data_IF_416099105332
#
_entry.id   IF_416099105332
#
_cell.length_a   1.000
_cell.length_b   1.000
_cell.length_c   1.000
_cell.angle_alpha   90.00
_cell.angle_beta   90.00
_cell.angle_gamma   90.00
#
_symmetry.space_group_name_H-M   'P 1'
#
loop_
_entity.id
_entity.type
_entity.pdbx_description
1 polymer ?
#
# COMPACT_ATOMS: atom_id res chain seq x y z
N UNK A 1 11.14 18.45 -11.48
CA UNK A 1 11.74 16.86 -12.14
C UNK A 1 11.30 16.25 -11.92
N UNK A 2 10.61 15.32 -12.45
CA UNK A 2 9.81 14.30 -12.37
C UNK A 2 10.84 13.00 -12.36
N UNK A 3 10.88 11.58 -10.94
CA UNK A 3 11.40 10.92 -10.41
C UNK A 3 10.68 9.88 -10.13
N UNK A 4 9.83 8.99 -10.48
CA UNK A 4 9.40 7.63 -10.06
C UNK A 4 10.12 6.42 -10.74
N UNK A 5 10.61 5.81 -9.06
CA UNK A 5 11.14 4.17 -8.90
C UNK A 5 10.06 3.90 -8.08
N UNK A 6 9.36 3.51 -7.87
CA UNK A 6 8.74 2.21 -6.81
C UNK A 6 8.78 0.88 -7.69
N UNK A 7 9.78 0.42 -6.67
CA UNK A 7 9.92 -1.37 -6.72
C UNK A 7 9.57 -2.02 -6.04
N UNK A 8 8.47 -1.93 -5.65
CA UNK A 8 7.91 -2.58 -4.34
C UNK A 8 7.34 -4.08 -5.02
N UNK A 9 9.06 -4.90 -4.34
CA UNK A 9 8.71 -6.85 -3.70
C UNK A 9 7.70 -6.55 -3.32
N UNK A 10 6.60 -7.46 -3.54
CA UNK A 10 5.49 -8.02 -3.25
C UNK A 10 6.09 -9.60 -3.10
N UNK A 11 6.34 -9.42 -1.47
CA UNK A 11 6.74 -10.88 -1.28
C UNK A 11 5.87 -10.91 -0.09
N UNK A 12 4.81 -11.68 -0.95
CA UNK A 12 3.73 -12.03 -0.38
C UNK A 12 3.16 -13.68 -1.01
N UNK A 13 4.51 -14.80 -0.60
CA UNK A 13 4.52 -15.55 -1.17
C UNK A 13 3.09 -16.35 -0.54
N UNK A 14 2.17 -16.99 -1.27
CA UNK A 14 1.37 -18.15 -1.18
C UNK A 14 1.25 -19.22 -0.52
N UNK A 15 0.43 -19.46 0.92
CA UNK A 15 0.47 -20.41 1.59
C UNK A 15 -0.99 -20.93 1.47
N UNK A 16 -1.28 -21.25 0.44
CA UNK A 16 -2.28 -22.47 0.50
C UNK A 16 -2.14 -23.46 -0.80
N UNK A 17 -2.00 -24.24 -0.39
CA UNK A 17 -1.38 -25.79 -0.68
C UNK A 17 -2.77 -26.04 -0.78
N UNK A 18 -3.37 -26.95 -2.14
CA UNK A 18 -4.29 -28.13 -2.84
C UNK A 18 -5.77 -27.31 -2.62
N UNK A 19 -6.04 -26.65 -3.65
CA UNK A 19 -6.95 -27.55 -4.59
C UNK A 19 -7.22 -26.54 -5.94
N UNK A 20 -7.04 -27.29 -7.13
CA UNK A 20 -7.30 -26.70 -8.14
C UNK A 20 -8.70 -26.23 -8.42
N UNK A 21 -8.60 -25.33 -8.89
CA UNK A 21 -9.76 -24.23 -9.86
C UNK A 21 -9.07 -23.87 -10.87
N UNK A 22 -9.29 -24.03 -12.27
CA UNK A 22 -8.75 -22.89 -13.06
C UNK A 22 -7.90 -21.44 -12.93
N UNK A 23 -7.36 -21.54 -12.76
CA UNK A 23 -6.62 -19.94 -12.82
C UNK A 23 -6.55 -18.88 -13.72
N UNK A 24 -7.80 -18.59 -14.19
CA UNK A 24 -8.26 -17.20 -14.55
C UNK A 24 -7.85 -16.42 -13.75
N UNK A 25 -6.20 -16.00 -14.54
CA UNK A 25 -5.41 -15.01 -13.65
C UNK A 25 -6.13 -13.40 -14.96
N UNK A 26 -7.56 -12.83 -14.31
CA UNK A 26 -7.28 -11.99 -14.32
C UNK A 26 -6.22 -10.98 -14.86
N UNK A 27 -5.35 -10.61 -15.85
CA UNK A 27 -4.32 -9.54 -16.16
C UNK A 27 -5.09 -7.96 -16.01
N UNK A 28 -5.70 -7.48 -15.06
CA UNK A 28 -5.87 -6.18 -14.84
C UNK A 28 -4.40 -5.01 -14.70
N UNK A 29 -4.67 -4.17 -16.08
CA UNK A 29 -3.61 -3.18 -16.31
C UNK A 29 -4.27 -1.96 -15.30
N UNK A 30 -3.64 -1.58 -14.60
CA UNK A 30 -3.74 -0.46 -13.96
C UNK A 30 -2.83 0.75 -13.90
N UNK A 31 -3.29 2.36 -13.94
CA UNK A 31 -2.61 3.25 -13.89
C UNK A 31 -2.75 4.15 -12.52
N UNK A 32 -1.27 3.97 -11.78
CA UNK A 32 -1.80 4.52 -10.57
C UNK A 32 -0.60 6.12 -10.50
N UNK A 33 -1.27 7.03 -10.02
CA UNK A 33 -0.15 8.36 -9.99
C UNK A 33 -0.79 9.17 -8.86
N UNK A 34 0.25 8.84 -7.83
CA UNK A 34 0.49 9.27 -6.19
C UNK A 34 1.19 10.41 -6.29
N UNK A 35 0.83 11.81 -6.04
CA UNK A 35 1.81 12.95 -5.40
C UNK A 35 2.12 12.82 -4.04
N UNK A 36 3.50 12.31 -3.45
CA UNK A 36 3.99 12.80 -2.02
C UNK A 36 4.41 13.98 -1.72
N UNK A 37 4.23 14.39 -0.48
CA UNK A 37 4.81 15.47 -0.10
C UNK A 37 5.38 15.27 1.88
N UNK A 38 6.63 15.20 1.91
CA UNK A 38 7.13 15.19 3.17
C UNK A 38 7.28 16.52 3.92
N UNK A 39 6.53 16.13 4.95
CA UNK A 39 7.27 16.91 6.12
C UNK A 39 7.39 16.79 7.35
N UNK A 40 8.38 16.26 7.55
CA UNK A 40 8.55 15.59 8.91
C UNK A 40 7.79 16.19 10.24
N UNK A 41 7.59 15.47 11.24
CA UNK A 41 7.55 14.06 11.13
C UNK A 41 6.18 13.80 10.25
N UNK A 42 5.44 14.21 9.86
CA UNK A 42 4.43 13.81 8.55
C UNK A 42 4.83 13.25 7.31
N UNK A 43 3.87 12.26 6.31
CA UNK A 43 3.93 12.21 5.11
C UNK A 43 2.22 12.46 4.44
N UNK A 44 1.85 13.08 3.87
CA UNK A 44 1.11 12.43 3.05
C UNK A 44 1.14 12.53 1.45
N UNK A 45 0.33 11.26 1.44
CA UNK A 45 0.11 11.30 -0.17
C UNK A 45 -1.68 11.32 -1.25
N UNK A 46 -1.43 11.66 -1.85
CA UNK A 46 -2.54 11.38 -3.01
C UNK A 46 -2.60 11.20 -3.95
N UNK A 47 -3.67 10.82 -4.93
CA UNK A 47 -3.75 10.71 -6.35
C UNK A 47 -5.21 9.91 -6.50
N UNK A 48 -4.98 9.55 -7.76
CA UNK A 48 -5.93 8.14 -8.22
C UNK A 48 -5.02 7.30 -9.29
N UNK A 49 -6.16 6.19 -9.22
CA UNK A 49 -5.61 4.81 -10.38
C UNK A 49 -7.00 5.22 -11.38
N UNK A 50 -6.35 4.69 -12.40
CA UNK A 50 -7.38 4.31 -13.67
C UNK A 50 -7.17 2.75 -14.01
N UNK A 51 -7.84 1.85 -14.29
CA UNK A 51 -7.85 0.64 -15.04
C UNK A 51 -7.64 0.61 -16.60
N UNK A 52 -6.98 0.40 -16.93
CA UNK A 52 -6.53 0.56 -18.46
C UNK A 52 -7.20 -0.62 -19.03
N UNK A 53 -7.46 -1.78 -18.84
CA UNK A 53 -8.11 -2.69 -19.43
C UNK A 53 -9.33 -3.85 -18.90
N UNK A 54 -10.35 -3.68 -19.90
CA UNK A 54 -11.08 -4.60 -19.47
C UNK A 54 -12.61 -5.09 -20.59
N UNK A 55 -13.28 -5.82 -20.96
CA UNK A 55 -14.07 -6.07 -21.84
C UNK A 55 -15.01 -6.67 -20.99
N UNK A 56 -16.68 -5.98 -20.79
CA UNK A 56 -17.04 -4.66 -21.34
C UNK A 56 -16.78 -3.60 -20.67
N UNK A 57 -16.78 -2.35 -21.78
CA UNK A 57 -16.34 -1.31 -21.54
C UNK A 57 -16.51 0.32 -20.50
N UNK A 58 -18.04 -0.61 -20.37
CA UNK A 58 -19.21 0.12 -19.18
C UNK A 58 -18.47 0.33 -17.66
N UNK A 59 -17.80 0.22 -17.26
CA UNK A 59 -17.42 0.42 -15.89
C UNK A 59 -16.82 1.47 -15.15
N UNK A 60 -17.21 2.43 -14.09
CA UNK A 60 -16.81 3.62 -13.56
C UNK A 60 -15.13 3.37 -13.45
N UNK A 61 -14.07 3.69 -13.75
CA UNK A 61 -12.97 2.96 -13.63
C UNK A 61 -11.50 3.77 -12.54
N UNK A 62 -12.72 4.70 -11.87
CA UNK A 62 -11.43 5.82 -11.21
C UNK A 62 -11.78 5.58 -9.62
N UNK A 63 -10.12 5.61 -9.35
CA UNK A 63 -10.00 5.09 -8.12
C UNK A 63 -9.40 6.56 -7.60
N UNK A 64 -10.04 7.30 -6.27
CA UNK A 64 -8.98 7.86 -5.31
C UNK A 64 -8.53 7.43 -4.27
N UNK A 65 -6.71 8.10 -3.94
CA UNK A 65 -6.09 7.25 -3.01
C UNK A 65 -5.73 8.30 -2.19
N UNK A 66 -5.66 8.69 -1.06
CA UNK A 66 -4.92 8.75 -0.19
C UNK A 66 -4.34 8.62 0.95
N UNK A 67 -3.26 9.04 1.77
CA UNK A 67 -2.90 8.39 2.62
C UNK A 67 -2.24 9.26 3.40
N UNK A 68 -1.99 9.58 5.04
CA UNK A 68 -0.82 10.20 5.85
C UNK A 68 -0.03 8.76 6.77
N UNK A 69 0.93 9.26 6.55
CA UNK A 69 2.02 9.06 7.54
C UNK A 69 2.39 9.83 8.70
N UNK A 70 2.75 9.12 10.33
CA UNK A 70 3.37 9.68 10.70
C UNK A 70 4.65 8.89 11.32
N UNK A 71 5.67 9.89 11.18
CA UNK A 71 7.01 9.19 11.67
C UNK A 71 7.29 10.03 13.22
N UNK A 72 7.57 9.01 14.09
CA UNK A 72 7.91 8.93 15.68
C UNK A 72 9.18 10.41 15.09
N UNK A 73 9.21 11.62 15.76
CA UNK A 73 9.92 12.64 15.71
C UNK A 73 11.86 12.10 16.09
N UNK A 74 11.32 11.53 16.95
CA UNK A 74 13.15 11.37 17.77
C UNK A 74 13.48 10.18 17.45
N UNK A 75 14.51 9.57 16.44
CA UNK A 75 14.81 8.08 16.49
C UNK A 75 15.44 7.50 17.34
N UNK A 76 15.21 6.85 18.00
CA UNK A 76 15.76 6.07 18.99
C UNK A 76 17.22 5.48 18.36
N UNK A 77 18.56 5.64 19.05
CA UNK A 77 19.71 4.74 18.94
C UNK A 77 19.47 3.33 19.22
N UNK A 78 19.55 2.54 18.41
CA UNK A 78 19.38 1.30 18.92
C UNK A 78 20.56 0.00 18.79
N UNK A 79 21.36 0.63 18.06
CA UNK A 79 22.70 -0.20 18.04
C UNK A 79 23.71 1.26 17.32
N UNK A 80 24.70 0.74 17.13
CA UNK A 80 26.01 1.52 16.49
C UNK A 80 25.77 1.74 14.85
N UNK A 81 25.28 3.09 14.88
CA UNK A 81 25.07 3.26 12.88
C UNK A 81 23.52 2.89 12.88
N UNK A 82 22.66 2.20 13.37
CA UNK A 82 21.31 1.89 13.28
C UNK A 82 20.61 2.56 13.99
N UNK A 83 19.41 3.47 13.46
CA UNK A 83 18.21 4.55 14.64
C UNK A 83 16.91 3.65 14.08
N UNK A 84 15.91 3.51 14.80
CA UNK A 84 15.01 3.42 14.80
C UNK A 84 13.69 4.30 15.04
N UNK A 85 12.43 4.54 14.22
CA UNK A 85 11.11 5.33 14.83
C UNK A 85 10.23 4.39 14.67
N UNK A 86 9.19 4.57 15.91
CA UNK A 86 7.97 3.88 15.23
C UNK A 86 7.37 4.86 14.13
N UNK A 87 6.55 4.18 13.80
CA UNK A 87 5.56 5.01 12.88
C UNK A 87 4.11 4.19 12.75
N UNK A 88 2.79 5.02 12.10
CA UNK A 88 1.86 5.21 12.20
C UNK A 88 1.34 5.42 10.52
N UNK A 89 0.47 4.71 9.94
CA UNK A 89 0.24 5.38 8.68
C UNK A 89 -1.52 4.64 8.28
N UNK A 90 -2.38 5.51 7.45
CA UNK A 90 -3.70 5.75 7.56
C UNK A 90 -3.65 5.56 5.86
N UNK A 91 -4.12 4.74 5.37
CA UNK A 91 -4.15 5.08 3.34
C UNK A 91 -5.88 5.03 3.95
N UNK A 92 -6.72 5.44 2.63
CA UNK A 92 -7.74 5.47 2.35
C UNK A 92 -7.77 5.30 0.47
N UNK A 93 -9.16 4.43 0.06
CA UNK A 93 -9.24 4.06 -0.92
C UNK A 93 -10.73 4.34 -1.37
N UNK A 94 -11.00 4.97 -2.95
CA UNK A 94 -12.07 5.01 -2.93
C UNK A 94 -12.67 4.42 -4.57
N UNK A 95 -13.29 3.90 -4.59
CA UNK A 95 -13.55 3.28 -6.17
C UNK A 95 -14.91 3.85 -6.90
N UNK A 96 -14.93 4.11 -8.09
CA UNK A 96 -16.30 5.06 -8.42
C UNK A 96 -16.91 3.86 -8.75
N UNK A 97 -16.73 2.63 -8.71
CA UNK A 97 -17.63 1.07 -9.10
C UNK A 97 -18.32 0.67 -7.55
N UNK A 98 -17.97 1.13 -6.70
CA UNK A 98 -18.50 0.86 -5.16
C UNK A 98 -19.68 2.41 -4.91
N UNK A 99 -19.64 2.62 -5.60
CA UNK A 99 -20.74 4.08 -5.36
C UNK A 99 -19.43 5.28 -4.27
N UNK A 100 -18.44 5.40 -4.29
CA UNK A 100 -17.36 5.76 -3.73
C UNK A 100 -17.02 5.40 -2.41
N UNK A 101 -17.37 4.38 -1.98
CA UNK A 101 -17.48 3.17 -0.69
C UNK A 101 -15.47 3.36 -0.24
N UNK A 102 -15.46 3.24 1.14
CA UNK A 102 -14.46 4.10 1.29
C UNK A 102 -13.33 2.97 2.15
N UNK A 103 -12.67 2.58 1.43
CA UNK A 103 -11.66 1.02 1.87
C UNK A 103 -10.42 2.05 2.70
N UNK A 104 -10.49 1.25 3.84
CA UNK A 104 -9.17 1.96 4.78
C UNK A 104 -8.36 0.79 5.41
N UNK A 105 -6.91 1.15 5.14
CA UNK A 105 -5.83 0.04 5.84
C UNK A 105 -5.32 1.41 6.52
N UNK A 106 -4.95 0.72 7.78
CA UNK A 106 -4.30 1.12 9.10
C UNK A 106 -3.37 0.21 9.36
N UNK A 107 -1.43 1.21 8.72
CA UNK A 107 -0.58 0.65 9.50
C UNK A 107 0.61 1.01 10.68
N UNK A 108 0.23 -0.25 11.21
CA UNK A 108 1.70 -0.12 12.12
C UNK A 108 3.21 -0.05 12.08
N UNK A 109 3.80 0.09 12.62
CA UNK A 109 5.64 -0.75 12.85
C UNK A 109 6.37 0.41 13.04
N UNK A 110 7.86 0.20 12.45
CA UNK A 110 8.93 0.44 13.20
C UNK A 110 9.92 0.61 11.70
N UNK A 111 10.39 1.87 11.50
CA UNK A 111 11.22 1.93 10.62
C UNK A 111 12.80 1.65 11.13
N UNK A 112 13.74 1.63 10.19
CA UNK A 112 15.31 1.43 10.91
C UNK A 112 16.13 1.85 9.95
N UNK A 113 16.61 3.14 10.10
CA UNK A 113 17.34 3.72 9.50
C UNK A 113 18.69 3.05 8.54
N UNK A 114 19.32 3.20 7.40
CA UNK A 114 20.72 2.66 7.52
C UNK A 114 21.68 3.58 7.90
N UNK A 115 22.78 3.31 8.58
CA UNK A 115 24.12 4.28 8.74
C UNK A 115 24.38 4.94 7.82
N UNK A 116 24.90 6.54 7.52
CA UNK A 116 25.37 7.04 6.50
C UNK A 116 24.61 6.72 4.91
N UNK A 117 23.41 6.61 4.72
CA UNK A 117 22.44 5.75 3.64
C UNK A 117 21.14 6.63 3.80
N UNK A 118 20.22 6.58 3.01
CA UNK A 118 18.90 7.35 2.72
C UNK A 118 18.22 5.46 2.62
N UNK A 119 18.57 5.02 2.94
CA UNK A 119 18.01 3.35 2.53
C UNK A 119 17.09 2.93 4.28
N UNK A 120 16.43 2.48 4.17
CA UNK A 120 15.06 2.09 5.42
C UNK A 120 14.70 1.16 5.45
N UNK A 121 14.62 0.34 6.38
CA UNK A 121 13.75 -0.87 6.47
C UNK A 121 12.70 -0.91 7.26
N UNK A 122 11.32 -1.22 7.00
CA UNK A 122 10.13 -0.92 7.77
C UNK A 122 9.43 -2.18 8.04
N UNK A 123 9.26 -2.28 9.24
CA UNK A 123 8.73 -3.99 9.48
C UNK A 123 7.01 -3.39 9.92
N UNK A 124 5.96 -3.86 9.76
CA UNK A 124 4.91 -3.52 9.44
C UNK A 124 3.54 -4.46 10.29
N UNK A 125 2.47 -4.24 10.85
CA UNK A 125 1.60 -4.73 10.94
C UNK A 125 0.25 -3.86 10.24
N UNK A 126 -0.33 -4.25 9.26
CA UNK A 126 -1.52 -3.79 8.59
C UNK A 126 -2.85 -4.46 8.57
N UNK A 127 -3.92 -3.64 9.57
CA UNK A 127 -4.87 -3.63 8.98
C UNK A 127 -6.02 -3.21 8.40
N UNK A 128 -6.67 -3.99 7.34
CA UNK A 128 -7.38 -3.47 6.34
C UNK A 128 -8.57 -4.01 6.22
N UNK A 129 -9.76 -2.85 5.83
CA UNK A 129 -11.37 -3.12 5.75
C UNK A 129 -11.62 -2.77 4.25
N UNK A 130 -12.23 -2.93 3.54
CA UNK A 130 -12.77 -2.74 2.37
C UNK A 130 -12.89 -3.97 1.49
N UNK A 131 -13.03 -3.72 0.34
CA UNK A 131 -13.49 -4.20 -1.14
C UNK A 131 -12.11 -5.31 -1.53
N UNK A 132 -12.58 -6.24 -1.72
CA UNK A 132 -11.26 -7.09 -2.20
C UNK A 132 -10.43 -6.32 -3.44
N UNK A 133 -8.97 -6.29 -3.66
CA UNK A 133 -7.91 -5.72 -3.98
C UNK A 133 -7.66 -6.62 -5.52
N UNK A 134 -8.17 -7.56 -5.37
CA UNK A 134 -7.62 -9.09 -6.08
C UNK A 134 -8.57 -9.83 -6.44
N UNK A 135 -9.35 -9.95 -7.65
CA UNK A 135 -10.09 -11.28 -8.10
C UNK A 135 -11.56 -10.77 -8.27
N UNK A 136 -12.24 -12.03 -9.15
CA UNK A 136 -13.54 -11.89 -9.31
C UNK A 136 -14.85 -12.01 -8.24
N UNK A 137 -14.31 -11.18 -6.77
CA UNK A 137 -15.22 -10.94 -5.71
C UNK A 137 -15.19 -9.01 -5.31
N UNK A 138 -15.27 -8.82 -6.86
CA UNK A 138 -15.00 -7.16 -6.36
C UNK A 138 -16.42 -6.43 -5.43
N UNK A 139 -17.25 -7.59 -5.27
CA UNK A 139 -18.43 -6.86 -4.04
C UNK A 139 -18.44 -6.91 -3.08
N UNK A 140 -17.26 -7.94 -2.29
CA UNK A 140 -17.46 -8.83 -1.01
C UNK A 140 -16.49 -7.89 -0.03
N UNK A 141 -16.91 -7.16 1.06
CA UNK A 141 -16.07 -6.46 2.00
C UNK A 141 -15.34 -7.61 2.73
N UNK A 142 -14.17 -7.11 2.79
CA UNK A 142 -13.16 -8.00 3.71
C UNK A 142 -12.48 -7.53 4.35
N UNK A 143 -11.68 -8.08 5.76
CA UNK A 143 -11.23 -7.44 6.53
C UNK A 143 -10.09 -8.64 6.85
N UNK A 144 -8.45 -8.23 7.00
CA UNK A 144 -7.61 -9.07 7.70
C UNK A 144 -6.72 -8.14 8.02
N UNK A 145 -5.97 -8.68 8.70
CA UNK A 145 -4.54 -8.56 9.39
C UNK A 145 -3.31 -9.28 9.21
N UNK A 146 -2.38 -8.35 8.55
CA UNK A 146 -1.11 -8.64 7.43
C UNK A 146 -0.20 -8.32 8.42
N UNK A 147 0.91 -9.12 7.97
CA UNK A 147 2.44 -8.42 8.40
C UNK A 147 3.40 -8.28 7.30
N UNK A 148 4.24 -7.15 7.15
CA UNK A 148 5.08 -6.75 6.28
C UNK A 148 6.05 -6.40 6.23
N UNK A 149 6.89 -6.16 5.81
CA UNK A 149 8.53 -6.04 5.62
C UNK A 149 8.82 -4.84 4.53
N UNK A 150 9.04 -3.98 4.58
CA UNK A 150 9.30 -3.22 3.20
C UNK A 150 10.59 -2.11 3.46
N UNK A 151 11.38 -2.02 1.78
CA UNK A 151 12.59 -1.32 2.06
C UNK A 151 12.42 -0.54 1.30
N UNK A 152 12.90 0.73 1.59
CA UNK A 152 13.60 2.00 0.56
C UNK A 152 14.75 2.80 0.37
N UNK A 153 14.95 3.55 -0.29
CA UNK A 153 15.89 4.11 -0.75
C UNK A 153 15.60 5.90 -0.59
#
# INVERSE_FOLDING_TARGET
GSRRRSQSSHLGDEFLLNAAPERINPSFESLEALVAYDFTPFRVYGGGEVLLHREPADLDRLMAHAGVEYFGANPARLLPGLRGRPFVGLDLKAFSEHDWSIDSSLKLGMQFDAPHSDHYLRLLVEGYRGYSPHGQFYSDRIEYLGLGVQFGI
#
